data_IF_467159162474
#
_entry.id   IF_467159162474
#
_cell.length_a   1.000
_cell.length_b   1.000
_cell.length_c   1.000
_cell.angle_alpha   90.00
_cell.angle_beta   90.00
_cell.angle_gamma   90.00
#
_symmetry.space_group_name_H-M   'P 1'
#
loop_
_entity.id
_entity.type
_entity.pdbx_description
1 polymer ?
#
# COMPACT_ATOMS: atom_id res chain seq x y z
N UNK A 1 -5.89 -4.79 17.63
CA UNK A 1 -6.49 -6.04 16.20
C UNK A 1 -5.79 -7.70 16.61
N UNK A 2 -4.87 -7.49 17.70
CA UNK A 2 -3.97 -9.19 18.21
C UNK A 2 -3.44 -8.54 19.31
N UNK A 3 -3.24 -9.32 20.06
CA UNK A 3 -2.47 -9.68 20.82
C UNK A 3 -1.59 -10.90 21.33
N UNK A 4 -0.61 -10.60 21.20
CA UNK A 4 1.03 -11.63 21.45
C UNK A 4 1.21 -11.38 22.66
N UNK A 5 1.71 -13.01 22.72
CA UNK A 5 2.20 -12.98 24.70
C UNK A 5 3.87 -13.45 23.91
N UNK A 6 4.52 -12.69 24.91
CA UNK A 6 5.90 -13.10 25.35
C UNK A 6 6.61 -13.49 26.86
N UNK A 7 6.56 -14.48 27.59
CA UNK A 7 6.90 -14.89 28.61
C UNK A 7 8.11 -14.50 29.20
N UNK A 8 8.87 -14.85 28.54
CA UNK A 8 10.23 -14.37 28.26
C UNK A 8 10.80 -12.80 28.55
N UNK A 9 9.74 -11.94 27.87
CA UNK A 9 10.04 -10.86 28.01
C UNK A 9 9.45 -10.08 29.47
N UNK A 10 8.26 -10.67 29.89
CA UNK A 10 7.46 -10.49 31.39
C UNK A 10 8.49 -10.63 31.92
N UNK A 11 9.18 -11.37 32.37
CA UNK A 11 10.29 -12.11 33.46
C UNK A 11 11.42 -10.83 33.08
N UNK A 12 11.84 -10.87 31.70
CA UNK A 12 13.22 -9.72 31.83
C UNK A 12 12.54 -8.50 32.26
N UNK A 13 11.24 -7.84 31.80
CA UNK A 13 10.47 -6.86 32.82
C UNK A 13 10.90 -6.63 34.04
N UNK A 14 9.90 -7.86 34.99
CA UNK A 14 10.31 -8.42 36.42
C UNK A 14 11.49 -7.90 37.09
N UNK A 15 12.89 -8.57 36.44
CA UNK A 15 13.93 -8.46 36.68
C UNK A 15 14.63 -7.35 36.92
N UNK A 16 14.67 -6.50 35.60
CA UNK A 16 14.97 -5.07 35.44
C UNK A 16 14.56 -3.86 36.49
N UNK A 17 12.97 -4.29 36.98
CA UNK A 17 12.40 -3.53 37.81
C UNK A 17 13.25 -3.52 39.21
N UNK A 18 13.13 -4.86 39.86
CA UNK A 18 14.27 -5.17 40.74
C UNK A 18 15.58 -5.24 40.64
N UNK A 19 16.24 -4.77 39.69
CA UNK A 19 17.89 -4.51 39.66
C UNK A 19 17.57 -3.04 39.66
N UNK A 20 16.37 -2.35 39.36
CA UNK A 20 16.45 -0.61 39.28
C UNK A 20 16.30 -0.27 40.73
N UNK A 21 15.17 -1.09 41.74
CA UNK A 21 15.04 -0.80 43.05
C UNK A 21 16.22 -0.94 43.91
N UNK A 22 17.13 -2.11 43.42
CA UNK A 22 18.56 -2.31 44.05
C UNK A 22 19.22 -1.38 44.56
N UNK A 23 19.32 -1.33 42.42
CA UNK A 23 20.68 0.07 42.51
C UNK A 23 20.00 1.97 43.77
N UNK A 24 18.65 2.24 43.28
CA UNK A 24 18.07 2.88 43.60
C UNK A 24 18.20 2.83 45.89
N UNK A 25 18.14 1.91 46.52
CA UNK A 25 18.75 2.08 47.36
C UNK A 25 19.91 1.95 48.12
N UNK A 26 20.77 1.66 46.77
CA UNK A 26 22.46 1.57 47.21
C UNK A 26 22.41 3.14 47.08
N UNK A 27 22.07 3.84 45.82
CA UNK A 27 22.29 5.37 45.78
C UNK A 27 21.84 5.88 46.97
N UNK A 28 20.90 5.72 47.64
CA UNK A 28 20.33 5.96 48.88
C UNK A 28 21.33 5.65 50.02
N UNK A 29 21.95 5.00 49.97
CA UNK A 29 22.78 4.52 50.99
C UNK A 29 24.14 5.24 50.87
N UNK A 30 24.58 5.96 49.83
CA UNK A 30 25.92 6.44 49.77
C UNK A 30 25.64 7.84 49.32
N UNK A 31 24.72 8.36 49.46
CA UNK A 31 24.48 9.66 49.70
C UNK A 31 25.35 10.69 50.93
N UNK A 32 25.72 9.68 51.81
CA UNK A 32 25.84 10.10 53.23
C UNK A 32 27.66 10.19 53.35
N UNK A 33 27.71 9.14 52.48
CA UNK A 33 29.27 8.56 52.52
C UNK A 33 30.41 9.16 51.32
N UNK A 34 29.83 8.59 50.07
CA UNK A 34 31.00 9.15 48.90
C UNK A 34 29.92 9.60 47.64
N UNK A 35 30.61 10.77 47.63
CA UNK A 35 29.78 11.35 46.14
C UNK A 35 30.21 11.04 44.98
N UNK A 36 31.93 10.18 44.61
CA UNK A 36 32.00 10.15 43.52
C UNK A 36 31.20 8.68 43.46
N UNK A 37 31.13 7.49 44.45
CA UNK A 37 30.30 6.32 44.18
C UNK A 37 28.98 6.68 43.87
N UNK A 38 28.09 7.36 44.47
CA UNK A 38 26.87 8.07 44.23
C UNK A 38 26.60 8.44 42.67
N UNK A 39 27.87 9.45 41.95
CA UNK A 39 27.99 9.33 40.76
C UNK A 39 27.45 8.50 40.10
N UNK A 40 28.64 7.51 39.75
CA UNK A 40 28.66 5.90 39.55
C UNK A 40 27.68 5.22 39.26
N UNK A 41 26.40 5.27 40.24
CA UNK A 41 25.36 4.70 40.98
C UNK A 41 24.49 5.47 39.99
N UNK A 42 23.75 6.72 39.75
CA UNK A 42 23.95 7.35 39.21
C UNK A 42 23.45 7.43 37.34
N UNK A 43 24.91 6.92 37.01
CA UNK A 43 25.05 6.25 35.81
C UNK A 43 24.34 5.01 35.68
N UNK A 44 24.83 4.17 36.52
CA UNK A 44 23.71 2.80 36.57
C UNK A 44 22.53 2.71 36.82
N UNK A 45 21.83 3.98 37.52
CA UNK A 45 20.65 3.92 37.61
C UNK A 45 19.96 4.56 35.96
N UNK A 46 20.72 5.11 35.56
CA UNK A 46 20.20 5.80 34.18
C UNK A 46 20.21 4.98 33.03
N UNK A 47 21.16 3.94 33.14
CA UNK A 47 21.36 2.95 32.15
C UNK A 47 19.78 1.64 32.53
N UNK A 48 19.79 1.35 33.57
CA UNK A 48 18.52 0.76 34.10
C UNK A 48 17.35 1.03 33.36
N UNK A 49 17.19 2.63 33.88
CA UNK A 49 16.08 2.90 33.48
C UNK A 49 15.51 2.98 31.80
N UNK A 50 16.89 3.59 31.25
CA UNK A 50 16.76 3.18 29.21
C UNK A 50 16.02 2.37 29.35
N UNK A 51 17.24 0.46 29.84
CA UNK A 51 16.48 -0.59 29.50
C UNK A 51 15.44 -1.23 29.51
N UNK A 52 14.80 -0.68 30.87
CA UNK A 52 13.64 -0.58 31.90
C UNK A 52 12.93 0.02 30.39
N UNK A 53 12.86 1.61 29.94
CA UNK A 53 11.93 2.18 29.08
C UNK A 53 11.71 1.11 27.34
N UNK A 54 12.67 0.72 27.15
CA UNK A 54 13.06 0.05 26.20
C UNK A 54 11.88 -1.23 26.20
N UNK A 55 12.42 -1.90 27.38
CA UNK A 55 11.48 -3.31 27.43
C UNK A 55 10.16 -2.77 27.74
N UNK A 56 9.71 -2.03 28.12
CA UNK A 56 8.59 -1.65 28.54
C UNK A 56 7.34 -1.14 27.28
N UNK A 57 8.57 -0.64 25.71
CA UNK A 57 8.06 -0.24 24.58
C UNK A 57 8.01 -1.55 23.72
N UNK A 58 8.94 -2.64 24.18
CA UNK A 58 8.11 -3.91 23.49
C UNK A 58 7.25 -4.90 24.01
N UNK A 59 6.64 -3.98 25.13
CA UNK A 59 5.56 -4.86 26.05
C UNK A 59 4.01 -4.47 25.40
N UNK A 60 4.10 -3.06 25.22
CA UNK A 60 3.15 -2.26 24.30
C UNK A 60 3.11 -2.83 23.14
N UNK A 61 4.29 -2.90 22.48
CA UNK A 61 4.21 -3.59 20.75
C UNK A 61 3.56 -4.86 20.88
N UNK A 62 3.52 -6.04 21.56
CA UNK A 62 2.54 -7.24 22.01
C UNK A 62 1.09 -6.71 21.17
N UNK A 63 0.62 -5.80 21.81
CA UNK A 63 -0.42 -5.58 21.43
C UNK A 63 -0.58 -4.64 19.89
N UNK A 64 -0.75 -5.48 19.29
CA UNK A 64 -0.97 -4.89 17.30
C UNK A 64 -2.68 -4.66 17.46
N UNK A 65 -1.89 -2.96 17.02
CA UNK A 65 -3.12 -2.16 16.82
C UNK A 65 -2.94 -1.94 15.31
N UNK A 66 -4.09 -0.85 14.60
CA UNK A 66 -4.30 -0.48 13.30
C UNK A 66 -3.82 1.01 13.07
N UNK A 67 -3.07 1.29 12.36
CA UNK A 67 -1.92 2.26 12.20
C UNK A 67 -3.21 3.69 12.00
N UNK A 68 -4.19 3.01 11.16
CA UNK A 68 -5.14 3.62 10.35
C UNK A 68 -6.34 3.37 10.61
N UNK A 69 -7.76 3.78 10.21
CA UNK A 69 -8.68 3.07 10.31
C UNK A 69 -9.23 3.04 8.86
N UNK A 70 -9.79 1.64 8.97
CA UNK A 70 -9.64 0.79 7.43
C UNK A 70 -10.60 -0.63 7.75
N UNK A 71 -10.57 -1.50 6.99
CA UNK A 71 -10.93 -2.67 6.97
C UNK A 71 -9.91 -3.32 7.28
N UNK A 72 -10.04 -4.55 8.24
CA UNK A 72 -9.09 -5.29 8.23
C UNK A 72 -9.17 -6.91 7.62
N UNK A 73 -7.65 -7.03 7.06
CA UNK A 73 -7.78 -8.19 5.79
C UNK A 73 -7.16 -9.67 6.58
N UNK A 74 -7.42 -10.90 6.88
CA UNK A 74 -6.40 -11.70 7.12
C UNK A 74 -6.37 -12.65 5.87
N UNK A 75 -5.30 -12.75 5.46
CA UNK A 75 -5.17 -14.17 4.43
C UNK A 75 -5.66 -15.13 4.83
N UNK A 76 -5.01 -15.87 5.96
CA UNK A 76 -5.86 -17.17 6.68
C UNK A 76 -6.19 -16.50 8.10
N UNK A 77 -7.44 -16.98 8.28
CA UNK A 77 -7.78 -16.67 9.84
C UNK A 77 -8.00 -17.85 10.64
N UNK A 78 -7.71 -19.45 9.81
CA UNK A 78 -7.54 -20.07 11.00
C UNK A 78 -6.35 -20.90 11.22
N UNK A 79 -5.20 -20.67 11.09
CA UNK A 79 -4.00 -20.71 11.85
C UNK A 79 -3.03 -19.69 12.60
N UNK A 80 -3.92 -18.67 12.97
CA UNK A 80 -3.37 -17.56 14.10
C UNK A 80 -3.55 -17.89 15.73
N UNK A 81 -4.31 -18.55 15.87
CA UNK A 81 -4.05 -18.71 17.01
C UNK A 81 -3.29 -19.55 17.87
N UNK A 82 -2.07 -19.56 19.04
CA UNK A 82 -1.19 -20.22 19.10
C UNK A 82 0.11 -20.18 18.21
N UNK A 83 -0.10 -19.64 17.05
CA UNK A 83 1.44 -19.56 15.85
C UNK A 83 2.23 -18.10 16.57
N UNK A 84 3.11 -19.25 16.62
CA UNK A 84 4.40 -17.97 16.73
C UNK A 84 4.89 -16.86 15.76
N UNK A 85 4.95 -16.04 15.54
CA UNK A 85 5.32 -14.86 14.70
C UNK A 85 6.71 -14.61 14.75
N UNK A 86 7.17 -14.11 13.86
CA UNK A 86 9.12 -13.55 13.90
C UNK A 86 8.65 -11.71 13.96
N UNK A 87 9.39 -11.03 14.43
CA UNK A 87 9.65 -10.07 13.99
C UNK A 87 9.77 -9.34 12.59
N UNK A 88 9.12 -8.21 11.87
CA UNK A 88 8.69 -8.39 10.87
C UNK A 88 7.75 -8.93 9.60
N UNK A 89 7.41 -10.11 10.43
CA UNK A 89 6.45 -10.87 9.42
C UNK A 89 5.40 -10.29 9.33
N UNK A 90 5.04 -10.40 8.35
CA UNK A 90 3.50 -10.26 8.23
C UNK A 90 2.37 -10.78 8.48
N UNK A 91 1.62 -10.44 9.25
CA UNK A 91 0.81 -11.27 10.14
C UNK A 91 -0.79 -10.61 9.05
N UNK A 92 -1.13 -9.59 8.89
CA UNK A 92 -2.17 -9.08 8.37
C UNK A 92 -1.84 -7.71 7.69
N UNK A 93 -3.43 -7.05 6.58
CA UNK A 93 -3.06 -5.91 6.18
C UNK A 93 -4.44 -5.55 6.38
N UNK A 94 -3.97 -3.76 6.73
CA UNK A 94 -5.35 -2.69 6.34
C UNK A 94 -5.68 -1.52 5.90
N UNK A 95 -6.70 -2.14 4.80
CA UNK A 95 -6.72 -1.28 3.98
C UNK A 95 -7.98 -0.11 4.23
N UNK A 96 -7.62 1.06 3.89
CA UNK A 96 -8.13 2.44 4.64
C UNK A 96 -9.30 2.44 3.67
N UNK A 97 -10.33 2.98 3.85
CA UNK A 97 -11.60 3.01 2.97
C UNK A 97 -11.68 4.26 2.31
N UNK A 98 -10.63 5.11 2.13
CA UNK A 98 -11.22 6.38 1.83
C UNK A 98 -10.00 6.96 0.70
N UNK A 99 -8.94 6.02 0.40
CA UNK A 99 -8.21 5.49 -0.87
C UNK A 99 -8.47 5.06 -1.66
N UNK A 100 -9.42 4.56 -1.95
CA UNK A 100 -9.86 3.78 -3.30
C UNK A 100 -9.23 4.43 -4.59
N UNK A 101 -7.97 3.90 -4.93
CA UNK A 101 -7.36 4.32 -6.14
C UNK A 101 -7.38 2.97 -7.51
N UNK A 102 -8.48 3.49 -8.46
CA UNK A 102 -8.09 2.79 -9.79
C UNK A 102 -7.10 2.92 -10.58
N UNK A 103 -6.56 1.72 -10.70
CA UNK A 103 -5.48 1.75 -11.94
C UNK A 103 -5.76 1.06 -13.17
N UNK A 104 -5.40 2.17 -14.12
CA UNK A 104 -5.72 1.94 -15.47
C UNK A 104 -4.91 2.25 -16.38
N UNK A 105 -4.39 1.13 -17.46
CA UNK A 105 -3.73 1.17 -18.63
C UNK A 105 -4.36 1.53 -19.52
N UNK A 106 -3.24 2.48 -20.34
CA UNK A 106 -3.73 3.39 -21.89
C UNK A 106 -2.82 2.95 -22.77
N UNK A 107 -3.42 2.68 -24.49
CA UNK A 107 -2.45 2.85 -24.90
C UNK A 107 -1.88 3.90 -25.61
N UNK A 108 -0.99 3.60 -26.14
CA UNK A 108 -0.04 5.01 -26.78
C UNK A 108 -0.45 6.04 -28.03
N UNK A 109 -1.01 5.28 -28.79
CA UNK A 109 -2.29 5.57 -29.96
C UNK A 109 -3.27 6.21 -29.49
N UNK A 110 -3.92 6.47 -28.36
CA UNK A 110 -4.99 7.19 -27.33
C UNK A 110 -4.53 8.13 -26.83
N UNK A 111 -3.16 8.12 -26.23
CA UNK A 111 -2.99 8.70 -25.04
C UNK A 111 -3.12 10.72 -25.07
N UNK A 112 -2.71 10.88 -26.68
CA UNK A 112 -3.02 12.30 -26.57
C UNK A 112 -4.44 12.80 -26.67
N UNK A 113 -5.83 11.95 -27.10
CA UNK A 113 -6.84 12.31 -26.29
C UNK A 113 -7.26 12.23 -24.96
N UNK A 114 -6.23 11.58 -24.16
CA UNK A 114 -6.25 11.45 -22.45
C UNK A 114 -5.63 12.72 -22.06
N UNK A 115 -4.26 13.05 -22.33
CA UNK A 115 -3.83 14.40 -22.00
C UNK A 115 -4.38 15.55 -22.08
N UNK A 116 -4.74 15.79 -23.85
CA UNK A 116 -5.62 17.30 -24.01
C UNK A 116 -6.79 17.27 -24.24
N UNK A 117 -8.54 16.58 -23.64
CA UNK A 117 -9.22 16.98 -23.61
C UNK A 117 -9.95 15.58 -22.73
N UNK A 118 -9.84 15.46 -21.59
CA UNK A 118 -10.71 14.97 -20.43
C UNK A 118 -11.99 15.80 -19.95
N UNK A 119 -13.13 16.26 -20.04
CA UNK A 119 -14.44 16.25 -19.77
C UNK A 119 -14.67 15.66 -18.35
N UNK A 120 -14.83 14.70 -18.67
CA UNK A 120 -15.17 13.57 -17.30
C UNK A 120 -14.54 12.25 -17.34
N UNK A 121 -14.08 11.16 -16.07
CA UNK A 121 -13.94 10.30 -16.02
C UNK A 121 -14.84 9.36 -15.06
N UNK A 122 -15.47 8.49 -16.19
CA UNK A 122 -16.00 7.48 -15.14
C UNK A 122 -15.87 5.83 -15.14
N UNK A 123 -15.82 5.28 -13.69
CA UNK A 123 -15.60 4.16 -13.32
C UNK A 123 -16.69 3.38 -13.37
N UNK A 124 -16.77 1.79 -14.00
CA UNK A 124 -17.77 0.84 -13.53
C UNK A 124 -17.07 -0.21 -12.93
N UNK A 125 -17.53 -0.75 -11.79
CA UNK A 125 -17.36 -1.97 -11.22
C UNK A 125 -17.68 -3.13 -12.25
N UNK A 126 -16.62 -4.06 -12.77
CA UNK A 126 -17.41 -5.22 -13.19
C UNK A 126 -18.21 -6.04 -13.32
N UNK A 127 -18.46 -6.17 -12.11
CA UNK A 127 -19.86 -7.14 -11.10
C UNK A 127 -21.09 -5.85 -10.82
N UNK A 128 -20.58 -4.82 -11.23
CA UNK A 128 -21.98 -3.75 -10.91
C UNK A 128 -22.02 -2.55 -12.63
N UNK A 129 -21.54 -3.07 -13.03
CA UNK A 129 -21.80 -1.89 -14.58
C UNK A 129 -22.87 -1.06 -14.39
N UNK A 130 -24.21 -1.02 -14.00
CA UNK A 130 -25.02 -0.46 -13.50
C UNK A 130 -24.51 0.65 -12.74
N UNK A 131 -23.59 0.91 -11.56
CA UNK A 131 -22.95 1.67 -10.79
C UNK A 131 -21.83 2.68 -11.52
N UNK A 132 -22.03 3.99 -11.56
CA UNK A 132 -21.06 4.91 -12.69
C UNK A 132 -20.57 5.47 -11.21
N UNK A 133 -19.43 5.56 -11.00
CA UNK A 133 -18.58 6.35 -9.99
C UNK A 133 -17.94 7.35 -10.81
N UNK A 134 -17.72 8.79 -10.39
CA UNK A 134 -17.15 9.61 -11.29
C UNK A 134 -15.62 9.41 -10.38
N UNK A 135 -14.40 9.80 -11.34
CA UNK A 135 -12.87 9.65 -10.83
C UNK A 135 -12.22 10.92 -11.37
N UNK A 136 -11.00 11.13 -10.98
CA UNK A 136 -10.20 11.99 -11.08
C UNK A 136 -9.07 11.73 -12.10
N UNK A 137 -8.09 12.07 -12.52
CA UNK A 137 -6.73 11.65 -12.35
C UNK A 137 -5.81 12.34 -11.52
N UNK A 138 -5.87 11.21 -10.34
CA UNK A 138 -4.24 11.19 -9.58
C UNK A 138 -3.13 11.81 -9.96
N UNK A 139 -2.56 11.00 -10.81
CA UNK A 139 -1.37 10.79 -11.63
C UNK A 139 -1.50 9.86 -13.04
N UNK A 140 -0.53 10.58 -13.21
CA UNK A 140 0.18 9.96 -14.51
C UNK A 140 1.54 9.60 -14.57
N UNK A 141 1.45 8.14 -14.94
CA UNK A 141 2.98 7.76 -14.69
C UNK A 141 3.73 8.24 -15.67
N UNK A 142 4.60 9.09 -15.81
CA UNK A 142 5.13 9.31 -17.58
C UNK A 142 5.77 8.49 -18.15
N UNK A 143 6.30 7.41 -17.71
CA UNK A 143 6.98 6.44 -18.29
C UNK A 143 6.43 5.26 -19.23
N UNK A 144 5.95 5.11 -20.74
CA UNK A 144 5.68 4.19 -21.03
C UNK A 144 6.34 3.38 -20.59
N UNK A 145 5.48 1.83 -20.64
CA UNK A 145 6.07 0.87 -19.67
C UNK A 145 5.68 -0.47 -20.09
N UNK A 146 6.46 -1.56 -20.86
CA UNK A 146 5.57 -2.95 -21.47
C UNK A 146 5.48 -3.29 -20.42
N UNK A 147 5.20 -3.61 -18.78
CA UNK A 147 4.98 -4.31 -17.99
C UNK A 147 3.58 -3.89 -17.12
N UNK A 148 3.12 -4.99 -17.51
CA UNK A 148 1.68 -4.68 -17.02
C UNK A 148 1.50 -4.72 -15.61
N UNK A 149 0.63 -4.08 -15.19
CA UNK A 149 0.49 -4.00 -13.28
C UNK A 149 0.18 -4.90 -12.60
N UNK A 150 -1.09 -5.51 -13.92
CA UNK A 150 -1.50 -6.70 -13.24
C UNK A 150 -2.17 -7.75 -14.31
N UNK A 151 -2.12 -9.42 -14.66
CA UNK A 151 -2.59 -9.77 -14.77
C UNK A 151 -3.77 -9.47 -15.83
N UNK A 152 -4.89 -9.10 -14.74
CA UNK A 152 -6.40 -8.75 -15.19
C UNK A 152 -6.65 -7.83 -16.28
N UNK A 153 -5.33 -6.35 -16.28
CA UNK A 153 -5.66 -6.25 -17.34
C UNK A 153 -4.84 -6.66 -18.80
N UNK A 154 -4.40 -7.89 -19.03
CA UNK A 154 -3.98 -8.60 -19.78
C UNK A 154 -5.31 -9.58 -20.75
N UNK A 155 -5.06 -10.28 -21.56
CA UNK A 155 -5.93 -10.39 -22.34
C UNK A 155 -6.60 -11.93 -21.72
N UNK A 156 -5.03 -12.55 -21.64
CA UNK A 156 -5.41 -14.08 -20.54
C UNK A 156 -5.93 -13.90 -19.19
N UNK A 157 -6.32 -12.83 -18.38
CA UNK A 157 -6.62 -12.15 -17.18
C UNK A 157 -8.06 -11.60 -17.79
N UNK A 158 -8.46 -12.14 -19.10
CA UNK A 158 -9.75 -11.17 -19.31
C UNK A 158 -9.95 -9.44 -19.72
N UNK A 159 -8.63 -9.01 -19.40
CA UNK A 159 -8.51 -7.65 -20.43
C UNK A 159 -8.17 -7.42 -21.38
N UNK A 160 -8.13 -5.86 -22.53
CA UNK A 160 -8.01 -5.97 -23.46
C UNK A 160 -6.69 -5.68 -23.88
N UNK A 161 -5.89 -6.09 -23.37
CA UNK A 161 -4.31 -5.82 -23.92
C UNK A 161 -3.75 -7.14 -24.11
N UNK A 162 -3.42 -7.22 -25.26
CA UNK A 162 -2.46 -8.46 -26.09
C UNK A 162 -1.33 -8.64 -25.12
N UNK A 163 -0.87 -9.76 -24.33
CA UNK A 163 0.25 -10.19 -24.15
C UNK A 163 1.09 -10.37 -24.90
N UNK A 164 2.88 -10.37 -24.95
CA UNK A 164 3.48 -11.00 -25.84
C UNK A 164 3.76 -12.67 -25.35
N UNK A 165 3.61 -13.55 -26.02
CA UNK A 165 3.76 -14.86 -25.85
C UNK A 165 5.19 -15.45 -25.41
N UNK A 166 5.89 -14.37 -26.15
CA UNK A 166 7.62 -14.89 -25.51
C UNK A 166 8.30 -15.00 -24.59
N UNK A 167 7.45 -14.23 -23.75
CA UNK A 167 7.99 -14.17 -21.92
C UNK A 167 7.01 -14.54 -20.71
N UNK A 168 7.41 -15.70 -20.20
CA UNK A 168 6.53 -16.22 -19.57
C UNK A 168 6.50 -16.11 -17.76
N UNK A 169 7.43 -14.83 -17.35
CA UNK A 169 8.04 -14.04 -16.25
C UNK A 169 6.90 -13.18 -15.78
N UNK A 170 6.76 -12.52 -16.75
CA UNK A 170 6.27 -10.81 -16.46
C UNK A 170 5.35 -10.88 -17.88
N UNK A 171 4.21 -10.44 -17.86
CA UNK A 171 3.38 -10.35 -18.94
C UNK A 171 3.33 -8.92 -19.56
N UNK A 172 3.86 -8.88 -20.43
CA UNK A 172 4.65 -7.85 -21.10
C UNK A 172 3.23 -7.70 -22.37
N UNK A 173 2.59 -6.54 -22.65
CA UNK A 173 1.96 -5.54 -23.37
C UNK A 173 3.06 -5.66 -24.81
N UNK A 174 2.30 -6.19 -26.29
CA UNK A 174 3.33 -5.77 -27.25
C UNK A 174 3.52 -4.23 -27.34
N UNK A 175 2.47 -4.01 -26.81
CA UNK A 175 2.10 -2.23 -27.18
C UNK A 175 2.96 -1.35 -26.19
N UNK A 176 3.14 0.15 -25.98
CA UNK A 176 3.60 0.62 -24.93
C UNK A 176 2.58 1.16 -24.55
N UNK A 177 2.42 1.39 -23.30
CA UNK A 177 1.35 0.82 -22.51
C UNK A 177 1.57 2.62 -21.62
N UNK A 178 1.04 3.25 -21.21
CA UNK A 178 0.45 4.16 -19.88
C UNK A 178 -0.48 3.82 -18.92
N UNK A 179 0.58 4.56 -17.78
CA UNK A 179 -0.35 4.23 -16.69
C UNK A 179 -1.22 5.25 -15.73
N UNK A 180 -2.50 5.41 -15.94
CA UNK A 180 -3.11 6.70 -14.75
C UNK A 180 -3.34 5.64 -13.54
N UNK A 181 -3.42 6.49 -12.43
CA UNK A 181 -4.15 6.47 -11.05
C UNK A 181 -5.65 7.30 -10.59
N UNK A 182 -6.52 6.84 -11.42
CA UNK A 182 -7.52 7.86 -10.63
C UNK A 182 -8.19 7.47 -9.07
N UNK A 183 -8.58 8.81 -9.14
CA UNK A 183 -9.45 8.63 -7.52
C UNK A 183 -10.75 8.56 -7.66
N UNK A 184 -11.62 7.56 -7.05
CA UNK A 184 -12.69 7.29 -6.99
C UNK A 184 -13.25 8.45 -5.81
N UNK A 185 -14.40 9.43 -6.48
CA UNK A 185 -15.12 10.72 -5.71
C UNK A 185 -15.79 10.03 -4.68
N UNK A 186 -16.39 8.53 -4.96
CA UNK A 186 -17.02 7.90 -3.38
C UNK A 186 -16.67 6.79 -3.21
N UNK A 187 -16.83 6.82 -1.93
CA UNK A 187 -16.22 5.37 -0.81
C UNK A 187 -17.49 4.50 -1.68
N UNK A 188 -16.34 3.46 -2.41
CA UNK A 188 -17.46 2.46 -2.74
C UNK A 188 -16.36 0.76 -2.03
N UNK A 189 -17.37 0.18 -1.62
CA UNK A 189 -16.58 -1.28 -1.16
C UNK A 189 -16.33 -2.59 -2.45
N UNK A 190 -15.30 -1.84 -2.45
CA UNK A 190 -14.41 -2.65 -3.84
C UNK A 190 -13.52 -3.36 -3.25
N UNK A 191 -13.53 -4.85 -3.49
CA UNK A 191 -12.62 -5.60 -3.28
C UNK A 191 -11.41 -5.20 -3.82
N UNK A 192 -10.26 -5.52 -2.95
CA UNK A 192 -8.98 -4.64 -3.74
C UNK A 192 -8.65 -6.03 -5.12
N UNK A 193 -8.32 -5.30 -5.92
CA UNK A 193 -7.67 -6.21 -7.29
C UNK A 193 -9.23 -6.66 -7.98
N UNK A 194 -10.29 -6.04 -7.68
CA UNK A 194 -11.46 -5.70 -8.56
C UNK A 194 -11.31 -5.14 -9.85
N UNK A 195 -12.01 -5.76 -10.94
CA UNK A 195 -11.55 -5.41 -12.36
C UNK A 195 -12.68 -4.11 -12.39
N UNK A 196 -12.29 -3.17 -12.92
CA UNK A 196 -13.01 -2.05 -13.60
C UNK A 196 -13.14 -1.61 -14.63
N UNK A 197 -14.37 -0.83 -15.12
CA UNK A 197 -14.34 -0.71 -16.42
C UNK A 197 -14.59 1.27 -16.63
N UNK A 198 -12.98 1.73 -17.19
CA UNK A 198 -13.08 2.90 -17.41
C UNK A 198 -13.24 3.17 -18.65
N UNK A 199 -14.38 4.56 -18.52
CA UNK A 199 -15.01 5.62 -19.83
C UNK A 199 -14.03 6.84 -19.55
N UNK A 200 -13.06 7.48 -20.35
CA UNK A 200 -13.07 8.72 -20.10
C UNK A 200 -13.95 9.29 -21.61
N UNK A 201 -14.56 10.73 -21.48
CA UNK A 201 -15.29 11.40 -21.89
C UNK A 201 -14.57 12.45 -22.63
N UNK A 202 -14.69 12.44 -23.97
CA UNK A 202 -13.30 13.72 -24.32
C UNK A 202 -14.67 15.05 -25.26
N UNK A 203 -15.57 14.85 -24.84
CA UNK A 203 -16.53 15.53 -25.45
C UNK A 203 -16.99 15.37 -26.96
N UNK A 204 -18.02 16.01 -27.29
CA UNK A 204 -18.16 16.16 -28.83
C UNK A 204 -17.67 16.57 -29.32
N UNK A 205 -17.35 15.86 -30.62
CA UNK A 205 -16.36 16.34 -31.81
C UNK A 205 -17.38 16.03 -33.05
N UNK A 206 -16.83 16.66 -33.89
CA UNK A 206 -17.79 16.97 -35.05
C UNK A 206 -17.18 15.69 -36.10
N UNK A 207 -18.23 15.21 -36.83
CA UNK A 207 -17.82 13.97 -37.65
C UNK A 207 -16.31 14.38 -38.64
N UNK A 208 -16.61 15.34 -39.18
CA UNK A 208 -15.46 15.83 -39.83
C UNK A 208 -13.84 15.69 -39.21
N UNK A 209 -13.78 16.16 -37.86
CA UNK A 209 -12.59 15.63 -37.05
C UNK A 209 -12.31 14.52 -36.68
N UNK A 210 -13.90 13.38 -36.24
CA UNK A 210 -13.58 12.03 -36.17
C UNK A 210 -12.89 11.74 -37.00
N UNK A 211 -13.26 11.75 -38.70
CA UNK A 211 -13.02 10.72 -40.17
C UNK A 211 -11.37 11.45 -40.03
N UNK A 212 -11.19 12.83 -40.07
CA UNK A 212 -9.67 13.30 -40.44
C UNK A 212 -8.69 12.72 -39.29
N UNK A 213 -9.16 12.19 -37.99
CA UNK A 213 -8.18 12.01 -37.16
C UNK A 213 -8.23 10.41 -37.52
N UNK A 214 -9.08 9.68 -38.07
CA UNK A 214 -8.75 8.55 -38.34
C UNK A 214 -7.99 7.98 -39.53
N UNK A 215 -7.69 8.62 -40.60
CA UNK A 215 -7.46 9.37 -41.55
C UNK A 215 -5.71 9.07 -41.66
N UNK A 216 -5.71 10.47 -40.41
CA UNK A 216 -4.28 10.68 -40.13
C UNK A 216 -3.34 9.74 -39.45
N UNK A 217 -4.36 8.90 -38.05
CA UNK A 217 -3.66 7.57 -37.55
C UNK A 217 -3.56 6.30 -38.72
N UNK A 218 -4.31 6.44 -39.12
CA UNK A 218 -4.14 4.79 -40.24
C UNK A 218 -2.96 5.79 -41.50
N UNK A 219 -2.77 6.67 -41.67
CA UNK A 219 -1.62 7.08 -42.27
C UNK A 219 -0.38 6.72 -40.92
N UNK A 220 -0.58 7.36 -40.31
CA UNK A 220 0.86 7.35 -39.47
C UNK A 220 1.23 5.62 -38.99
N UNK A 221 0.24 5.15 -38.67
CA UNK A 221 0.45 3.52 -38.50
C UNK A 221 0.94 3.01 -39.75
N UNK A 222 0.58 3.14 -40.70
CA UNK A 222 1.13 2.50 -42.65
C UNK A 222 2.34 3.23 -42.79
N UNK A 223 2.89 4.30 -42.34
CA UNK A 223 3.73 4.97 -43.20
C UNK A 223 5.08 5.73 -42.26
N UNK A 224 4.83 5.41 -40.82
CA UNK A 224 5.96 5.41 -39.69
C UNK A 224 6.82 3.76 -39.80
N UNK A 225 7.79 3.51 -41.07
CA UNK A 225 9.06 2.82 -40.63
C UNK A 225 10.02 4.11 -40.51
#
# INVERSE_FOLDING_TARGET
>A
LMTLADPDLASELSVIEYQLEEARARRRALQVDDAVQAEITDEEIANLEGRLARLRERMAALAVTAPVDGIYVLPRQDDLAGRFFRQGEQVAYVVAADDSTARVVVDQGRIDLVRRRIRNIEVRPSHRVEQVIPARILREVPAATNELPSLALGSAGGGQVALDPRDNATPRSLDSLFQFDLALEQPVSLFLGSRLLVRFDHGYETLAARWYRALRQLLLARFSV
#
